data_IF_727670456576
#
_entry.id   IF_727670456576
#
_cell.length_a   1.000
_cell.length_b   1.000
_cell.length_c   1.000
_cell.angle_alpha   90.00
_cell.angle_beta   90.00
_cell.angle_gamma   90.00
#
_symmetry.space_group_name_H-M   'P 1'
#
loop_
_entity.id
_entity.type
_entity.pdbx_description
1 polymer ?
#
# COMPACT_ATOMS: atom_id res chain seq x y z
N UNK A 1 -12.51 -20.55 -19.31
CA UNK A 1 -11.63 -18.79 -18.76
C UNK A 1 -11.92 -17.96 -18.16
N UNK A 2 -12.91 -17.35 -18.29
CA UNK A 2 -13.49 -16.15 -17.53
C UNK A 2 -13.96 -16.40 -16.17
N UNK A 3 -14.44 -17.04 -16.07
CA UNK A 3 -14.54 -17.26 -14.25
C UNK A 3 -13.50 -17.36 -13.89
N UNK A 4 -12.90 -18.17 -13.96
CA UNK A 4 -11.39 -17.62 -13.94
C UNK A 4 -10.51 -16.56 -13.88
N UNK A 5 -10.95 -16.03 -15.21
CA UNK A 5 -10.10 -14.56 -14.89
C UNK A 5 -10.91 -13.38 -13.63
N UNK A 6 -12.29 -13.55 -13.98
CA UNK A 6 -12.64 -12.96 -12.90
C UNK A 6 -12.50 -13.23 -11.37
N UNK A 7 -12.32 -14.40 -11.12
CA UNK A 7 -11.81 -14.95 -9.52
C UNK A 7 -9.96 -14.09 -9.57
N UNK A 8 -9.60 -14.41 -10.65
CA UNK A 8 -8.07 -13.91 -10.32
C UNK A 8 -7.97 -12.63 -9.87
N UNK A 9 -8.87 -11.96 -10.69
CA UNK A 9 -9.34 -10.20 -10.33
C UNK A 9 -9.53 -9.86 -9.33
N UNK A 10 -10.51 -10.68 -8.68
CA UNK A 10 -11.24 -10.93 -7.99
C UNK A 10 -10.00 -11.26 -6.53
N UNK A 11 -9.49 -11.69 -6.62
CA UNK A 11 -8.61 -12.12 -5.53
C UNK A 11 -7.59 -11.23 -5.06
N UNK A 12 -6.59 -10.30 -6.15
CA UNK A 12 -5.91 -9.51 -5.98
C UNK A 12 -6.50 -8.29 -5.76
N UNK A 13 -7.51 -7.74 -5.91
CA UNK A 13 -8.39 -6.75 -5.10
C UNK A 13 -8.63 -6.77 -3.79
N UNK A 14 -9.47 -8.00 -3.24
CA UNK A 14 -9.22 -8.27 -2.07
C UNK A 14 -8.16 -8.68 -1.29
N UNK A 15 -6.89 -8.84 -1.97
CA UNK A 15 -5.60 -9.12 -1.34
C UNK A 15 -5.17 -7.77 -0.68
N UNK A 16 -5.39 -6.72 -2.11
CA UNK A 16 -5.05 -5.21 -1.89
C UNK A 16 -5.84 -4.66 -0.57
N UNK A 17 -7.18 -5.12 -0.99
CA UNK A 17 -7.54 -4.21 0.47
C UNK A 17 -7.15 -4.76 1.41
N UNK A 18 -6.82 -6.40 1.94
CA UNK A 18 -6.85 -6.97 3.11
C UNK A 18 -5.29 -6.14 3.53
N UNK A 19 -4.20 -5.85 2.74
CA UNK A 19 -3.57 -5.67 3.04
C UNK A 19 -3.22 -3.99 3.51
N UNK A 20 -4.20 -3.19 3.63
CA UNK A 20 -4.65 -1.89 3.67
C UNK A 20 -5.16 -1.91 5.14
N UNK A 21 -6.11 -2.97 5.08
CA UNK A 21 -6.98 -3.26 6.82
C UNK A 21 -5.78 -3.46 7.86
N UNK A 22 -5.07 -4.43 6.82
CA UNK A 22 -3.56 -4.56 8.19
C UNK A 22 -2.91 -3.55 8.54
N UNK A 23 -2.92 -2.50 7.84
CA UNK A 23 -2.45 -1.33 8.69
C UNK A 23 -2.99 -0.32 9.36
N UNK A 24 -4.05 -0.15 8.85
CA UNK A 24 -5.18 0.32 9.83
C UNK A 24 -5.37 -0.16 10.87
N UNK A 25 -4.91 -1.88 11.23
CA UNK A 25 -5.27 -2.28 12.68
C UNK A 25 -3.72 -2.12 13.52
N UNK A 26 -3.30 -2.05 12.61
CA UNK A 26 -1.30 -1.85 13.33
C UNK A 26 -1.72 -0.37 13.67
N UNK A 27 -1.90 0.60 13.00
CA UNK A 27 -2.02 1.86 13.10
C UNK A 27 -2.82 2.20 14.44
N UNK A 28 -3.84 1.92 14.93
CA UNK A 28 -5.20 2.36 15.75
C UNK A 28 -4.58 1.11 16.74
N UNK A 29 -3.68 0.06 16.63
CA UNK A 29 -3.33 -0.96 17.80
C UNK A 29 -1.93 -0.14 18.70
N UNK A 30 -0.80 0.72 17.90
CA UNK A 30 -0.22 1.87 18.48
C UNK A 30 -0.49 2.87 19.03
N UNK A 31 -2.20 3.79 18.55
CA UNK A 31 -2.44 4.86 18.75
C UNK A 31 -2.65 4.63 20.06
N UNK A 32 -3.71 3.56 20.21
CA UNK A 32 -4.25 3.37 21.77
C UNK A 32 -3.01 2.72 22.50
N UNK A 33 -2.41 2.38 21.97
CA UNK A 33 -0.87 1.89 23.36
C UNK A 33 -0.76 2.92 23.81
N UNK A 34 -0.47 4.11 22.60
CA UNK A 34 0.14 5.43 23.03
C UNK A 34 -0.90 6.50 23.83
N UNK A 35 -2.15 6.26 23.78
CA UNK A 35 -3.20 7.11 24.64
C UNK A 35 -3.87 6.72 25.44
N UNK A 36 -4.05 5.06 25.67
CA UNK A 36 -4.72 4.92 26.82
C UNK A 36 -3.53 2.65 27.20
N UNK A 37 -2.76 3.27 27.60
CA UNK A 37 -2.07 2.05 28.03
C UNK A 37 -2.34 0.95 29.07
N UNK A 38 -3.12 1.55 30.15
CA UNK A 38 -3.89 0.39 30.79
C UNK A 38 -5.18 -0.07 30.46
N UNK A 39 -5.52 0.16 29.29
CA UNK A 39 -6.88 -0.68 28.72
C UNK A 39 -6.35 -1.38 27.60
N UNK A 40 -4.90 -1.14 27.10
CA UNK A 40 -4.65 -1.49 25.94
C UNK A 40 -5.04 -3.06 25.75
N UNK A 41 -4.20 -4.06 26.72
CA UNK A 41 -4.26 -5.51 26.95
C UNK A 41 -5.63 -6.10 26.84
N UNK A 42 -6.71 -5.13 27.19
CA UNK A 42 -7.91 -5.52 27.64
C UNK A 42 -8.62 -4.82 25.78
N UNK A 43 -8.20 -4.20 25.31
CA UNK A 43 -8.68 -3.51 23.89
C UNK A 43 -8.18 -4.55 22.83
N UNK A 44 -6.97 -4.66 22.86
CA UNK A 44 -5.96 -5.63 21.59
C UNK A 44 -5.76 -6.54 22.21
N UNK A 45 -7.37 -7.61 23.26
CA UNK A 45 -6.83 -9.15 23.27
C UNK A 45 -6.92 -9.92 22.11
N UNK A 46 -6.15 -11.17 22.27
CA UNK A 46 -6.05 -11.89 21.63
C UNK A 46 -7.64 -12.29 20.34
N UNK A 47 -8.30 -12.36 21.08
CA UNK A 47 -10.21 -12.51 20.02
C UNK A 47 -10.23 -11.47 19.63
N UNK A 48 -10.10 -9.76 20.99
CA UNK A 48 -10.41 -9.12 19.79
C UNK A 48 -9.76 -8.39 18.51
N UNK A 49 -8.15 -8.60 18.45
CA UNK A 49 -7.38 -8.65 17.04
C UNK A 49 -7.89 -9.63 16.30
N UNK A 50 -7.87 -10.56 16.43
CA UNK A 50 -8.67 -12.06 15.92
C UNK A 50 -10.32 -11.70 15.00
N UNK A 51 -10.74 -10.81 15.82
CA UNK A 51 -12.51 -10.80 15.38
C UNK A 51 -12.12 -9.46 14.66
N UNK A 52 -11.71 -7.89 14.91
CA UNK A 52 -11.33 -6.95 14.16
C UNK A 52 -10.68 -7.53 12.33
N UNK A 53 -9.69 -8.12 12.83
CA UNK A 53 -9.13 -8.68 10.97
C UNK A 53 -9.70 -9.17 10.19
N UNK A 54 -10.95 -10.84 10.68
CA UNK A 54 -11.78 -11.51 10.31
C UNK A 54 -12.62 -10.38 9.76
N UNK A 55 -13.23 -9.48 10.61
CA UNK A 55 -14.66 -8.66 10.47
C UNK A 55 -14.06 -7.56 8.75
N UNK A 56 -12.48 -7.26 9.33
CA UNK A 56 -12.52 -5.93 7.53
C UNK A 56 -12.22 -7.12 6.64
N UNK A 57 -11.82 -7.93 6.75
CA UNK A 57 -11.43 -9.18 5.74
C UNK A 57 -12.85 -9.79 5.02
N UNK A 58 -13.64 -9.93 6.07
CA UNK A 58 -15.01 -10.51 5.60
C UNK A 58 -15.75 -8.94 5.23
N UNK A 59 -15.85 -7.77 5.62
CA UNK A 59 -15.95 -6.65 4.75
C UNK A 59 -15.58 -6.32 3.30
N UNK A 60 -14.35 -6.55 3.02
CA UNK A 60 -13.39 -6.46 1.90
C UNK A 60 -13.99 -7.59 0.95
N UNK A 61 -14.02 -8.98 1.24
CA UNK A 61 -14.72 -9.56 0.34
C UNK A 61 -15.93 -9.47 -0.12
N UNK A 62 -16.76 -8.99 1.00
CA UNK A 62 -17.84 -9.03 0.85
C UNK A 62 -18.40 -7.70 -0.54
N UNK A 63 -17.16 -6.85 -0.63
CA UNK A 63 -17.73 -5.40 -0.65
C UNK A 63 -16.89 -5.96 -2.27
N UNK A 64 -16.34 -6.76 -2.45
CA UNK A 64 -15.45 -7.24 -3.53
C UNK A 64 -16.44 -8.43 -4.75
N UNK A 65 -16.76 -8.77 -3.97
CA UNK A 65 -17.88 -10.20 -4.65
C UNK A 65 -18.93 -9.07 -5.45
N UNK A 66 -19.54 -8.01 -4.15
CA UNK A 66 -20.72 -7.42 -4.66
C UNK A 66 -20.16 -6.33 -6.24
N UNK A 67 -19.43 -6.47 -6.17
CA UNK A 67 -18.71 -5.27 -7.54
C UNK A 67 -18.40 -6.92 -8.81
N UNK A 68 -18.02 -7.61 -8.42
CA UNK A 68 -17.76 -8.98 -9.15
C UNK A 68 -19.62 -9.36 -10.14
N UNK A 69 -20.34 -9.48 -9.22
CA UNK A 69 -21.75 -9.72 -9.23
C UNK A 69 -22.63 -8.61 -10.64
N UNK A 70 -21.83 -7.27 -10.16
CA UNK A 70 -23.14 -6.45 -10.74
C UNK A 70 -22.34 -6.02 -12.17
N UNK A 71 -21.26 -5.98 -12.56
CA UNK A 71 -20.56 -5.73 -13.73
C UNK A 71 -20.49 -7.26 -14.04
N UNK A 72 -21.34 -7.27 -15.13
CA UNK A 72 -21.90 -8.57 -16.16
C UNK A 72 -20.36 -8.48 -17.12
N UNK A 73 -19.63 -6.97 -17.71
CA UNK A 73 -18.73 -7.12 -18.24
C UNK A 73 -17.58 -7.95 -17.49
N UNK A 74 -17.30 -9.16 -17.91
CA UNK A 74 -16.29 -9.96 -17.18
C UNK A 74 -15.21 -9.67 -17.80
N UNK A 75 -13.94 -9.76 -16.96
CA UNK A 75 -12.59 -10.23 -17.25
C UNK A 75 -12.48 -11.27 -17.78
N UNK A 76 -11.19 -10.91 -19.21
CA UNK A 76 -11.07 -11.79 -20.44
C UNK A 76 -9.49 -12.22 -20.70
N UNK A 77 -8.90 -13.43 -20.66
CA UNK A 77 -7.98 -13.40 -20.85
C UNK A 77 -7.76 -12.88 -22.46
N UNK A 78 -6.63 -12.38 -22.72
CA UNK A 78 -6.28 -12.25 -24.20
C UNK A 78 -5.01 -12.70 -24.39
N UNK A 79 -4.54 -12.89 -25.63
CA UNK A 79 -3.04 -13.74 -25.88
C UNK A 79 -2.34 -12.43 -26.47
N UNK A 80 -1.25 -11.94 -26.11
CA UNK A 80 -0.57 -11.03 -26.88
C UNK A 80 0.36 -11.65 -28.17
N UNK A 81 0.75 -10.72 -29.13
CA UNK A 81 1.31 -11.23 -30.20
C UNK A 81 2.58 -12.13 -29.81
N UNK A 82 3.18 -11.58 -28.57
CA UNK A 82 4.71 -12.30 -27.93
C UNK A 82 4.56 -13.85 -27.47
N UNK A 83 2.88 -14.17 -27.26
CA UNK A 83 2.66 -15.48 -26.79
C UNK A 83 1.96 -15.26 -25.10
N UNK A 84 2.60 -14.27 -24.74
CA UNK A 84 1.95 -13.72 -23.31
C UNK A 84 0.49 -14.00 -23.05
N UNK A 85 0.03 -14.26 -22.03
CA UNK A 85 -1.29 -14.06 -21.78
C UNK A 85 -1.76 -12.87 -20.31
N UNK A 86 -2.34 -12.65 -21.20
CA UNK A 86 -2.47 -11.43 -20.04
C UNK A 86 -4.09 -10.49 -19.52
N UNK A 87 -4.48 -10.37 -18.36
CA UNK A 87 -6.03 -10.17 -18.01
C UNK A 87 -6.41 -8.77 -18.29
N UNK A 88 -7.34 -8.64 -19.58
CA UNK A 88 -8.49 -7.39 -19.78
C UNK A 88 -9.42 -7.33 -18.40
N UNK A 89 -9.38 -6.20 -17.60
CA UNK A 89 -10.65 -6.42 -15.89
C UNK A 89 -11.62 -5.49 -16.85
N UNK A 90 -11.00 -5.11 -17.55
CA UNK A 90 -12.20 -4.06 -18.24
C UNK A 90 -12.88 -2.63 -17.26
N UNK A 91 -13.64 -2.83 -17.11
CA UNK A 91 -14.94 -2.15 -16.06
C UNK A 91 -14.51 -2.56 -14.77
N UNK A 92 -14.11 -3.45 -13.93
CA UNK A 92 -14.04 -3.81 -13.09
C UNK A 92 -12.60 -3.62 -12.62
N UNK A 93 -11.67 -3.75 -13.60
CA UNK A 93 -10.22 -2.85 -13.27
C UNK A 93 -10.39 -1.43 -12.61
N UNK A 94 -11.36 -0.38 -13.51
CA UNK A 94 -11.47 0.43 -12.93
C UNK A 94 -12.35 0.54 -11.84
N UNK A 95 -13.18 0.26 -11.12
CA UNK A 95 -13.73 -0.01 -10.12
C UNK A 95 -12.48 -0.62 -8.97
N UNK A 96 -11.84 -1.39 -9.28
CA UNK A 96 -10.67 -2.42 -8.50
C UNK A 96 -9.71 -0.67 -8.03
N UNK A 97 -9.54 -0.13 -8.82
CA UNK A 97 -8.41 0.82 -9.01
C UNK A 97 -9.24 1.86 -8.36
N UNK A 98 -10.60 2.66 -8.39
CA UNK A 98 -11.17 3.17 -7.57
C UNK A 98 -11.11 2.98 -6.14
N UNK A 99 -11.79 1.61 -5.57
CA UNK A 99 -11.61 1.11 -4.21
C UNK A 99 -9.96 0.55 -3.95
N UNK A 100 -8.71 1.19 -4.56
CA UNK A 100 -7.80 0.63 -3.83
C UNK A 100 -6.77 1.82 -3.60
N UNK A 101 -7.44 3.09 -4.72
CA UNK A 101 -7.18 4.52 -3.87
C UNK A 101 -8.36 5.10 -2.60
N UNK A 102 -9.54 4.57 -2.53
CA UNK A 102 -10.14 5.09 -1.73
C UNK A 102 -9.37 4.09 -0.54
N UNK A 103 -9.62 2.94 -0.72
CA UNK A 103 -8.69 2.02 1.02
C UNK A 103 -7.45 3.02 1.68
N UNK A 104 -7.04 3.39 0.62
CA UNK A 104 -5.26 4.04 0.21
C UNK A 104 -5.04 4.85 0.95
N UNK A 105 -6.06 6.01 0.13
CA UNK A 105 -6.44 7.46 1.36
C UNK A 105 -6.74 7.18 2.46
N UNK A 106 -7.83 6.34 2.83
CA UNK A 106 -8.32 6.25 3.72
C UNK A 106 -7.25 5.75 4.68
N UNK A 107 -6.42 4.81 4.50
CA UNK A 107 -5.35 4.25 4.91
C UNK A 107 -4.53 5.56 5.86
N UNK A 108 -4.16 6.47 4.33
CA UNK A 108 -2.89 7.48 4.79
C UNK A 108 -3.72 8.42 5.05
N UNK A 109 -4.74 8.74 5.78
CA UNK A 109 -5.12 9.82 6.34
C UNK A 109 -5.09 9.47 7.64
N UNK A 110 -5.46 8.22 7.79
CA UNK A 110 -5.70 7.21 9.54
C UNK A 110 -4.35 7.70 9.70
N UNK A 111 -3.25 6.70 9.64
CA UNK A 111 -2.19 6.91 9.93
C UNK A 111 -1.51 8.27 10.22
N UNK A 112 -1.64 8.91 9.04
CA UNK A 112 -1.29 10.35 9.24
C UNK A 112 -1.95 11.13 10.94
N UNK A 113 -3.34 10.49 10.92
CA UNK A 113 -3.62 11.51 12.35
C UNK A 113 -2.91 10.82 13.42
N UNK A 114 -3.09 9.32 13.55
CA UNK A 114 -2.74 8.53 14.29
C UNK A 114 -1.29 8.73 14.94
N UNK A 115 -0.76 9.03 13.78
CA UNK A 115 0.85 8.84 13.91
C UNK A 115 1.20 11.15 14.31
N UNK A 116 0.74 11.47 14.18
CA UNK A 116 0.53 13.37 14.37
C UNK A 116 0.01 13.21 15.61
N UNK A 117 -1.10 12.21 15.91
CA UNK A 117 -1.51 12.54 17.44
C UNK A 117 -0.42 11.67 18.34
N UNK A 118 0.44 10.92 18.33
CA UNK A 118 1.01 10.23 18.94
C UNK A 118 2.27 10.86 18.84
N UNK A 119 2.81 11.43 17.92
CA UNK A 119 4.03 12.70 17.81
C UNK A 119 3.83 13.76 19.24
N UNK A 120 2.46 14.83 18.80
CA UNK A 120 2.12 15.56 19.83
C UNK A 120 2.16 15.28 21.31
N UNK A 121 1.92 14.18 21.19
CA UNK A 121 1.78 13.24 22.93
C UNK A 121 3.10 13.25 23.31
N UNK A 122 4.19 12.86 22.92
CA UNK A 122 5.80 12.68 22.80
C UNK A 122 5.96 14.12 23.09
N UNK A 123 5.96 14.90 22.52
CA UNK A 123 6.44 16.04 22.45
C UNK A 123 5.90 16.80 23.94
N UNK A 124 5.18 16.91 23.90
CA UNK A 124 4.61 17.54 25.25
C UNK A 124 5.11 16.71 26.85
N UNK A 125 5.48 15.03 26.62
CA UNK A 125 5.45 14.52 27.61
C UNK A 125 7.09 14.44 27.73
N UNK A 126 7.33 14.89 29.10
CA UNK A 126 8.78 14.51 29.98
C UNK A 126 9.09 12.67 30.68
N UNK A 127 8.51 12.16 29.43
CA UNK A 127 8.58 10.27 29.67
C UNK A 127 9.71 9.69 29.69
N UNK A 128 10.14 9.08 30.74
CA UNK A 128 10.97 8.20 31.08
C UNK A 128 11.78 7.52 29.99
N UNK A 129 10.69 7.05 29.27
CA UNK A 129 10.93 5.99 28.10
C UNK A 129 10.68 6.82 26.17
N UNK A 130 11.31 8.13 26.13
CA UNK A 130 10.95 9.04 24.94
C UNK A 130 11.68 8.43 23.68
N UNK A 131 13.36 7.65 24.16
CA UNK A 131 13.71 6.99 22.82
C UNK A 131 13.28 5.54 22.19
N UNK A 132 12.32 5.37 23.10
CA UNK A 132 12.03 4.02 22.69
C UNK A 132 10.43 4.39 21.59
N UNK A 133 10.06 5.34 22.26
CA UNK A 133 9.00 5.75 21.70
C UNK A 133 8.91 6.74 20.06
N UNK A 134 10.36 7.28 20.28
CA UNK A 134 10.88 8.07 18.95
C UNK A 134 11.02 6.78 18.04
N UNK A 135 11.79 6.11 18.53
CA UNK A 135 11.74 4.60 17.17
C UNK A 135 10.75 3.62 16.60
N UNK A 136 9.72 3.76 17.94
CA UNK A 136 8.89 3.07 17.11
C UNK A 136 8.13 4.30 16.21
N UNK A 137 7.81 5.39 16.78
CA UNK A 137 7.08 6.34 15.56
C UNK A 137 8.54 6.06 14.69
N UNK A 138 9.19 6.26 14.23
CA UNK A 138 10.07 6.16 13.40
C UNK A 138 9.69 4.98 12.37
N UNK A 139 9.55 3.99 12.92
CA UNK A 139 9.35 2.62 12.17
C UNK A 139 8.30 2.74 11.53
N UNK A 140 7.02 3.34 12.50
CA UNK A 140 5.58 3.41 11.93
C UNK A 140 5.48 4.49 10.88
N UNK A 141 6.18 5.41 10.87
CA UNK A 141 6.34 6.34 9.62
C UNK A 141 7.06 5.32 7.87
N UNK A 142 8.02 4.91 8.32
CA UNK A 142 8.64 4.14 7.83
C UNK A 142 7.99 3.13 6.75
N UNK A 143 7.12 2.42 7.58
CA UNK A 143 5.93 1.80 7.22
C UNK A 143 4.93 2.41 6.65
N UNK A 144 4.44 3.29 6.48
CA UNK A 144 3.31 4.44 5.64
C UNK A 144 4.33 4.95 4.38
N UNK A 145 5.45 4.40 4.46
CA UNK A 145 6.12 5.00 2.99
C UNK A 145 5.27 4.25 1.57
N UNK A 146 4.96 2.52 1.90
CA UNK A 146 4.75 2.15 0.48
C UNK A 146 3.31 2.31 0.03
N UNK A 147 2.52 2.82 1.18
CA UNK A 147 0.92 3.55 0.80
C UNK A 147 1.08 4.32 0.13
N UNK A 148 1.87 5.29 0.89
CA UNK A 148 2.38 6.74 0.06
C UNK A 148 2.30 6.60 -1.45
N UNK A 149 3.22 5.79 -2.05
CA UNK A 149 3.59 5.35 -3.36
C UNK A 149 2.52 4.80 -4.01
N UNK A 150 2.00 3.44 -3.08
CA UNK A 150 0.74 2.61 -3.98
C UNK A 150 -0.22 3.79 -3.77
N UNK A 151 -0.52 4.66 -3.42
CA UNK A 151 -1.44 5.83 -3.58
C UNK A 151 -1.14 6.84 -4.44
N UNK A 152 -0.21 7.27 -5.04
CA UNK A 152 0.21 7.84 -6.01
C UNK A 152 0.36 6.99 -7.40
N UNK A 153 0.26 6.07 -7.20
CA UNK A 153 0.27 4.77 -8.04
C UNK A 153 -0.54 5.04 -8.96
N UNK A 154 -1.63 4.34 -7.53
CA UNK A 154 -2.85 4.61 -7.99
C UNK A 154 -4.05 5.72 -8.74
N UNK A 155 -3.30 6.68 -8.34
CA UNK A 155 -3.59 8.19 -8.69
C UNK A 155 -3.21 8.06 -9.95
N UNK A 156 -1.98 7.90 -10.55
CA UNK A 156 -1.67 7.93 -11.68
C UNK A 156 -2.49 7.14 -12.73
N UNK A 157 -2.84 5.63 -12.52
CA UNK A 157 -2.96 4.75 -13.31
C UNK A 157 -5.02 6.01 -13.23
N UNK A 158 -5.45 6.12 -12.66
CA UNK A 158 -6.52 6.99 -12.49
C UNK A 158 -6.56 7.82 -13.77
N UNK A 159 -5.31 8.80 -13.05
CA UNK A 159 -5.16 10.13 -14.09
C UNK A 159 -4.59 9.66 -15.66
N UNK A 160 -4.02 8.23 -15.67
CA UNK A 160 -3.81 7.57 -17.17
C UNK A 160 -4.85 7.39 -18.50
N UNK A 161 -5.84 6.69 -17.44
CA UNK A 161 -7.38 6.24 -17.82
C UNK A 161 -8.19 7.45 -18.56
N UNK A 162 -8.21 8.63 -17.21
CA UNK A 162 -8.68 9.82 -17.68
C UNK A 162 -8.47 10.48 -18.97
N UNK A 163 -6.63 10.71 -18.71
CA UNK A 163 -5.53 11.85 -19.54
C UNK A 163 -4.91 11.07 -19.91
N UNK A 164 -4.35 11.49 -21.83
CA UNK A 164 -3.44 11.35 -22.28
C UNK A 164 -2.36 10.88 -22.34
N UNK A 165 -2.25 9.67 -22.38
CA UNK A 165 -0.55 8.48 -22.12
C UNK A 165 0.61 9.59 -21.40
N UNK A 166 0.54 10.94 -22.09
CA UNK A 166 2.09 11.57 -21.69
C UNK A 166 2.09 11.83 -19.78
N UNK A 167 0.94 11.96 -19.43
CA UNK A 167 1.02 12.20 -18.03
C UNK A 167 1.62 10.91 -16.88
N UNK A 168 1.35 9.04 -17.80
CA UNK A 168 1.71 8.14 -16.78
C UNK A 168 3.43 8.25 -17.28
N UNK A 169 3.86 8.49 -18.82
CA UNK A 169 5.20 8.48 -18.39
C UNK A 169 6.09 9.53 -17.80
N UNK A 170 5.60 10.96 -17.33
CA UNK A 170 5.98 11.73 -16.92
C UNK A 170 6.23 11.54 -15.61
N UNK A 171 5.51 11.11 -14.90
CA UNK A 171 5.32 9.97 -13.24
C UNK A 171 5.88 8.92 -12.94
N UNK A 172 6.39 7.63 -14.26
CA UNK A 172 6.94 6.76 -14.17
C UNK A 172 8.33 7.12 -14.03
N UNK A 173 8.88 8.12 -14.99
CA UNK A 173 10.16 8.89 -14.73
C UNK A 173 10.08 9.37 -13.47
N UNK A 174 9.15 10.25 -12.65
CA UNK A 174 9.20 11.01 -11.44
C UNK A 174 9.92 9.57 -10.49
N UNK A 175 8.85 8.66 -10.38
CA UNK A 175 9.17 7.95 -9.31
C UNK A 175 10.78 7.45 -9.71
N UNK A 176 10.73 6.97 -10.70
CA UNK A 176 12.37 6.56 -11.21
C UNK A 176 13.72 7.10 -10.57
N UNK A 177 13.27 8.48 -11.14
CA UNK A 177 14.02 9.58 -10.68
C UNK A 177 14.27 9.81 -8.82
N UNK A 178 13.14 9.59 -8.42
CA UNK A 178 13.17 9.69 -7.23
C UNK A 178 13.60 8.18 -6.27
N UNK A 179 13.57 7.20 -6.57
CA UNK A 179 13.98 6.02 -6.54
C UNK A 179 15.79 5.97 -6.64
N UNK A 180 15.95 6.49 -7.97
CA UNK A 180 17.15 6.26 -7.93
C UNK A 180 18.26 7.63 -7.04
N UNK A 181 17.66 8.71 -6.54
CA UNK A 181 18.11 9.75 -5.90
C UNK A 181 18.25 9.14 -4.38
N UNK A 182 17.12 8.62 -3.83
CA UNK A 182 17.06 7.81 -2.69
C UNK A 182 18.42 6.35 -2.99
N UNK A 183 18.55 6.01 -3.93
CA UNK A 183 19.62 4.39 -4.15
C UNK A 183 21.13 5.53 -3.87
N UNK A 184 21.04 6.66 -4.08
CA UNK A 184 22.93 7.28 -4.30
C UNK A 184 22.71 8.10 -2.88
N UNK A 185 21.76 8.26 -2.39
CA UNK A 185 21.82 8.72 -0.48
C UNK A 185 22.21 7.73 0.32
N UNK A 186 22.01 6.22 -0.18
CA UNK A 186 21.52 5.08 0.84
C UNK A 186 22.72 4.71 0.58
N UNK A 187 23.52 4.52 -0.58
CA UNK A 187 24.95 4.51 -0.20
C UNK A 187 26.00 4.84 0.26
N UNK A 188 25.86 6.65 0.41
CA UNK A 188 26.03 7.34 1.53
C UNK A 188 26.22 7.82 2.67
N UNK A 189 24.73 6.74 3.15
CA UNK A 189 24.51 6.35 4.47
C UNK A 189 24.56 5.33 5.08
N UNK A 190 25.09 4.21 3.95
CA UNK A 190 25.69 2.76 4.27
C UNK A 190 27.21 2.87 5.09
N UNK A 191 27.86 3.82 4.55
CA UNK A 191 29.25 4.36 4.86
C UNK A 191 29.06 5.15 6.17
N UNK A 192 28.02 5.64 6.62
CA UNK A 192 27.77 6.64 7.96
C UNK A 192 27.79 5.87 9.35
N UNK A 193 26.63 4.41 8.89
CA UNK A 193 26.48 3.66 10.06
C UNK A 193 25.22 2.36 9.50
N UNK A 194 26.46 1.22 9.91
CA UNK A 194 26.12 0.20 9.08
C UNK A 194 24.93 -0.74 9.47
N UNK A 195 24.69 -0.44 10.81
CA UNK A 195 23.14 -0.84 11.56
C UNK A 195 22.10 0.21 10.49
N UNK A 196 22.36 1.26 9.88
CA UNK A 196 20.98 1.81 9.34
C UNK A 196 20.81 1.11 7.40
N UNK A 197 21.55 -0.21 7.30
CA UNK A 197 21.72 -0.47 5.74
C UNK A 197 21.18 -1.62 5.23
N UNK A 198 20.30 -2.13 6.54
CA UNK A 198 19.32 -3.43 6.38
C UNK A 198 17.92 -3.19 6.13
N UNK A 199 17.68 -1.78 6.81
CA UNK A 199 16.33 -1.31 6.27
C UNK A 199 15.94 -1.10 5.21
N UNK A 200 17.31 -0.02 4.68
CA UNK A 200 17.28 0.52 2.90
C UNK A 200 17.48 -0.25 1.89
N UNK A 201 18.48 -1.11 2.85
CA UNK A 201 18.55 -2.45 1.00
C UNK A 201 17.36 -3.07 1.20
N UNK A 202 16.76 -3.47 2.14
CA UNK A 202 14.77 -4.08 2.15
C UNK A 202 13.74 -3.06 1.38
N UNK A 203 13.96 -2.22 1.62
CA UNK A 203 13.14 -1.08 0.77
C UNK A 203 13.46 -0.65 -0.32
N UNK A 204 14.92 -0.80 -0.81
CA UNK A 204 15.42 -0.85 -2.42
C UNK A 204 15.44 -2.22 -2.37
N UNK A 205 15.56 -2.96 -2.06
CA UNK A 205 14.88 -4.83 -3.18
C UNK A 205 13.65 -4.80 -3.86
N UNK A 206 12.71 -4.62 -2.82
CA UNK A 206 11.20 -4.19 -2.71
C UNK A 206 10.56 -3.51 -4.50
N UNK A 207 11.39 -2.38 -4.39
CA UNK A 207 11.77 -0.80 -5.46
C UNK A 207 11.84 -1.47 -6.99
N UNK A 208 13.26 -2.19 -6.56
CA UNK A 208 13.99 -2.54 -8.01
C UNK A 208 12.92 -3.70 -8.42
N UNK A 209 12.27 -4.34 -7.70
CA UNK A 209 11.39 -5.11 -8.54
C UNK A 209 10.04 -4.95 -9.57
N UNK A 210 9.56 -3.53 -8.76
CA UNK A 210 8.47 -3.24 -9.22
C UNK A 210 9.10 -1.75 -10.64
N UNK A 211 9.87 -1.59 -10.02
CA UNK A 211 10.78 -0.42 -11.44
C UNK A 211 11.20 -1.52 -12.76
N UNK A 212 11.37 -2.73 -12.55
CA UNK A 212 11.02 -3.90 -13.55
C UNK A 212 10.43 -4.25 -14.20
N UNK A 213 9.20 -4.57 -13.77
CA UNK A 213 7.67 -4.15 -14.42
C UNK A 213 7.83 -2.91 -15.07
N UNK A 214 7.40 -2.03 -14.61
CA UNK A 214 6.87 -1.30 -15.43
C UNK A 214 7.79 -0.77 -16.34
N UNK A 215 9.49 -0.77 -16.48
CA UNK A 215 10.12 -1.02 -17.81
C UNK A 215 9.24 -1.71 -18.45
N UNK A 216 8.74 -2.99 -18.06
CA UNK A 216 8.71 -4.09 -18.96
C UNK A 216 7.18 -4.28 -19.98
N UNK A 217 6.47 -3.21 -19.09
CA UNK A 217 4.90 -2.58 -19.37
C UNK A 217 5.17 -1.69 -20.48
N UNK A 218 6.30 -0.92 -20.73
CA UNK A 218 6.87 0.50 -21.88
C UNK A 218 7.00 -0.02 -23.29
N UNK A 219 8.33 -0.87 -23.08
CA UNK A 219 8.84 -1.66 -23.92
C UNK A 219 7.56 -2.34 -24.90
N UNK A 220 6.51 -2.37 -24.42
CA UNK A 220 5.64 -3.00 -24.93
C UNK A 220 4.28 -2.21 -25.63
N UNK A 221 4.19 -0.57 -25.26
CA UNK A 221 3.56 0.28 -25.65
C UNK A 221 4.40 0.70 -26.93
N UNK A 222 5.27 0.55 -26.94
CA UNK A 222 5.67 0.91 -28.28
C UNK A 222 5.58 0.10 -29.24
#
# INVERSE_FOLDING_TARGET
MQWYATFCSGNVVAAKTVIGCGHMVIALNRFTAFYIPLKQEQIWSNTNVYLTVLSLWSISIIATVFLVIIHEDSPRFFKTSDGFLQINGGMLELHGSFQTIASNIMTVILCSITYTCCYLKVRKSKYRHSKVEKRLFLCALVSSVPFLFETARSLTTLFAIRKNKAMYIAMAEYICAALSSLKGNSTRLAQASPESDDWVRLILTVFSYETEQAQHFEDRAT
#
